data_IF_370622345076
#
_entry.id   IF_370622345076
#
_cell.length_a   1.000
_cell.length_b   1.000
_cell.length_c   1.000
_cell.angle_alpha   90.00
_cell.angle_beta   90.00
_cell.angle_gamma   90.00
#
_symmetry.space_group_name_H-M   'P 1'
#
loop_
_entity.id
_entity.type
_entity.pdbx_description
1 polymer ?
#
# COMPACT_ATOMS: atom_id res chain seq x y z
N UNK A 1 33.08 27.51 25.23
CA UNK A 1 33.10 26.00 25.63
C UNK A 1 31.92 25.73 24.96
N UNK A 2 31.86 24.58 23.74
CA UNK A 2 30.40 24.00 23.21
C UNK A 2 29.94 23.28 24.08
N UNK A 3 28.77 23.78 24.41
CA UNK A 3 28.09 22.75 24.97
C UNK A 3 27.37 21.14 24.19
N UNK A 4 28.26 20.13 24.95
CA UNK A 4 27.91 19.07 24.29
C UNK A 4 26.50 18.48 24.66
N UNK A 5 25.60 18.98 23.24
CA UNK A 5 24.46 18.81 22.93
C UNK A 5 23.94 17.06 22.71
N UNK A 6 24.57 16.33 22.73
CA UNK A 6 24.66 14.88 22.74
C UNK A 6 23.26 14.26 23.22
N UNK A 7 22.18 13.96 22.67
CA UNK A 7 21.15 13.53 23.35
C UNK A 7 21.65 12.17 23.65
N UNK A 8 21.00 11.59 25.00
CA UNK A 8 21.32 10.11 25.24
C UNK A 8 20.30 9.15 24.66
N UNK A 9 19.73 8.92 23.51
CA UNK A 9 19.45 8.33 23.13
C UNK A 9 18.95 6.92 23.56
N UNK A 10 19.53 6.54 24.51
CA UNK A 10 18.80 5.64 25.11
C UNK A 10 18.10 5.53 26.50
N UNK A 11 18.48 6.73 27.33
CA UNK A 11 18.02 7.55 28.09
C UNK A 11 16.71 8.29 27.96
N UNK A 12 16.24 8.42 27.21
CA UNK A 12 15.08 9.20 25.95
C UNK A 12 14.03 7.96 25.93
N UNK A 13 14.37 6.93 25.97
CA UNK A 13 14.06 5.62 25.22
C UNK A 13 13.35 5.56 23.75
N UNK A 14 14.41 5.93 22.92
CA UNK A 14 14.47 6.08 21.26
C UNK A 14 14.06 4.81 20.47
N UNK A 15 13.05 4.44 19.83
CA UNK A 15 12.65 3.07 19.19
C UNK A 15 12.93 3.71 17.91
N UNK A 16 13.39 2.96 17.00
CA UNK A 16 13.67 3.16 15.35
C UNK A 16 13.32 1.73 14.74
N UNK A 17 12.10 2.34 13.45
CA UNK A 17 11.76 1.09 12.58
C UNK A 17 12.31 1.39 11.30
N UNK A 18 12.71 0.83 10.41
CA UNK A 18 13.10 0.68 8.90
C UNK A 18 12.43 0.46 8.25
N UNK A 19 11.45 0.73 6.76
CA UNK A 19 10.64 -0.28 5.84
C UNK A 19 11.30 0.47 4.73
N UNK A 20 11.18 -0.38 3.85
CA UNK A 20 12.23 -0.61 2.12
C UNK A 20 11.46 -1.91 1.73
N UNK A 21 11.24 -0.41 0.37
CA UNK A 21 10.54 -1.26 -0.60
C UNK A 21 10.81 -1.02 -1.86
N UNK A 22 11.42 -2.61 -2.30
CA UNK A 22 12.30 -2.23 -3.68
C UNK A 22 11.65 -3.82 -4.44
N UNK A 23 11.45 -2.86 -6.00
CA UNK A 23 10.98 -3.58 -6.84
C UNK A 23 11.96 -4.27 -7.94
N UNK A 24 11.12 -5.68 -8.14
CA UNK A 24 12.77 -6.95 -8.20
C UNK A 24 12.62 -6.42 -10.12
N UNK A 25 14.20 -6.54 -11.02
CA UNK A 25 14.36 -6.53 -12.32
C UNK A 25 13.56 -8.07 -12.79
N UNK A 26 12.39 -8.57 -12.61
CA UNK A 26 12.77 -9.69 -13.30
C UNK A 26 12.05 -9.94 -14.31
N UNK A 27 11.77 -11.23 -15.02
CA UNK A 27 11.30 -11.38 -16.49
C UNK A 27 9.56 -11.21 -16.76
N UNK A 28 9.15 -11.47 -15.58
CA UNK A 28 7.72 -11.63 -15.47
C UNK A 28 7.17 -10.99 -14.21
N UNK A 29 5.95 -10.31 -14.04
CA UNK A 29 5.01 -10.33 -12.17
C UNK A 29 5.39 -11.29 -11.69
N UNK A 30 4.85 -11.09 -10.13
CA UNK A 30 5.26 -12.13 -9.26
C UNK A 30 4.33 -13.24 -9.62
N UNK A 31 2.41 -12.96 -9.69
CA UNK A 31 1.85 -13.90 -10.28
C UNK A 31 1.30 -13.83 -11.20
N UNK A 32 1.72 -13.59 -12.31
CA UNK A 32 1.56 -13.61 -14.18
C UNK A 32 2.22 -13.96 -14.76
N UNK A 33 2.40 -14.88 -15.96
CA UNK A 33 3.30 -14.05 -17.07
C UNK A 33 3.74 -12.83 -17.54
N UNK A 34 2.99 -12.08 -17.19
CA UNK A 34 3.20 -10.60 -17.94
C UNK A 34 4.55 -9.46 -17.75
N UNK A 35 4.75 -9.05 -18.57
CA UNK A 35 6.31 -8.59 -18.32
C UNK A 35 6.09 -7.60 -16.97
N UNK A 36 7.11 -7.25 -16.37
CA UNK A 36 6.81 -6.57 -15.06
C UNK A 36 7.11 -4.66 -15.77
N UNK A 37 6.52 -4.43 -16.78
CA UNK A 37 6.80 -2.81 -17.43
C UNK A 37 5.71 -1.79 -17.21
N UNK A 38 5.46 -0.61 -17.41
CA UNK A 38 4.64 0.03 -17.05
C UNK A 38 4.58 1.00 -18.56
N UNK A 39 3.00 0.89 -19.14
CA UNK A 39 2.57 0.76 -20.09
C UNK A 39 2.15 2.68 -20.16
N UNK A 40 1.79 3.56 -21.51
CA UNK A 40 1.54 4.76 -21.39
C UNK A 40 0.41 5.33 -22.26
N UNK A 41 0.29 3.49 -23.51
CA UNK A 41 -1.13 3.97 -24.25
C UNK A 41 -2.08 3.94 -24.10
N UNK A 42 -3.19 3.95 -24.91
CA UNK A 42 -4.82 3.91 -24.38
C UNK A 42 -5.17 2.27 -23.78
N UNK A 43 -5.88 1.83 -23.02
CA UNK A 43 -6.47 0.97 -22.52
C UNK A 43 -7.39 0.08 -23.64
N UNK A 44 -7.10 -0.90 -23.79
CA UNK A 44 -7.82 -2.03 -24.34
C UNK A 44 -9.31 -1.94 -24.07
N UNK A 45 -9.37 -2.32 -22.36
CA UNK A 45 -10.33 -2.49 -21.83
C UNK A 45 -10.36 -1.07 -20.18
N UNK A 46 -11.18 -1.20 -19.72
CA UNK A 46 -11.93 -0.06 -18.83
C UNK A 46 -12.72 -1.11 -17.94
N UNK A 47 -12.58 -1.28 -16.57
CA UNK A 47 -13.23 -2.08 -15.55
C UNK A 47 -13.86 -1.52 -14.40
N UNK A 48 -14.78 -0.95 -14.41
CA UNK A 48 -15.07 -0.07 -12.80
C UNK A 48 -15.42 -0.72 -11.75
N UNK A 49 -14.95 -1.03 -10.84
CA UNK A 49 -15.14 -1.52 -9.26
C UNK A 49 -15.13 -0.78 -8.12
N UNK A 50 -16.12 -1.91 -7.31
CA UNK A 50 -16.78 -1.18 -6.00
C UNK A 50 -16.12 -1.87 -4.85
N UNK A 51 -15.13 -2.09 -4.16
CA UNK A 51 -14.72 -2.54 -2.63
C UNK A 51 -16.13 -2.51 -1.75
N UNK A 52 -15.56 -4.07 -1.25
CA UNK A 52 -16.49 -3.79 -0.30
C UNK A 52 -16.09 -4.61 1.32
N UNK A 53 -16.72 -3.99 2.41
CA UNK A 53 -16.25 -4.83 3.37
C UNK A 53 -16.52 -5.82 4.07
N UNK A 54 -15.88 -7.10 4.37
CA UNK A 54 -15.94 -8.00 4.45
C UNK A 54 -16.05 -8.01 6.24
N UNK A 55 -17.59 -9.13 6.35
CA UNK A 55 -16.83 -9.91 7.95
C UNK A 55 -15.25 -10.42 8.84
N UNK A 56 -15.01 -9.84 9.70
CA UNK A 56 -13.86 -10.75 9.95
C UNK A 56 -14.09 -11.88 10.51
N UNK A 57 -13.30 -13.03 10.96
CA UNK A 57 -13.20 -14.25 11.68
C UNK A 57 -14.55 -14.02 12.95
N UNK A 58 -14.19 -13.06 13.33
CA UNK A 58 -15.40 -12.31 14.85
C UNK A 58 -16.64 -12.61 14.10
N UNK A 59 -17.31 -12.31 12.68
CA UNK A 59 -18.55 -11.73 11.96
C UNK A 59 -18.17 -10.06 12.21
N UNK A 60 -17.30 -9.41 13.01
CA UNK A 60 -17.19 -7.83 13.18
C UNK A 60 -16.61 -7.31 11.57
N UNK A 61 -17.11 -6.16 11.39
CA UNK A 61 -16.42 -4.98 10.28
C UNK A 61 -15.56 -4.12 10.69
N UNK A 62 -13.86 -4.11 10.06
CA UNK A 62 -13.19 -3.23 10.71
C UNK A 62 -13.66 -2.36 10.11
N UNK A 63 -13.42 -1.10 11.12
CA UNK A 63 -14.01 0.18 11.47
C UNK A 63 -13.64 0.74 10.26
N UNK A 64 -12.29 0.89 9.92
CA UNK A 64 -11.76 1.70 8.65
C UNK A 64 -12.47 1.70 7.48
N UNK A 65 -11.98 0.11 7.31
CA UNK A 65 -12.51 -0.18 6.36
C UNK A 65 -14.26 0.05 5.93
N UNK A 66 -15.43 0.52 6.77
CA UNK A 66 -16.37 0.71 7.27
C UNK A 66 -16.02 2.11 6.75
N UNK A 67 -15.63 3.10 7.22
CA UNK A 67 -15.30 4.40 7.17
C UNK A 67 -14.87 4.58 5.60
N UNK A 68 -13.74 3.67 5.12
CA UNK A 68 -13.83 4.45 3.44
C UNK A 68 -15.24 3.80 2.71
N UNK A 69 -15.71 2.85 2.90
CA UNK A 69 -16.49 2.26 2.25
C UNK A 69 -17.66 3.30 2.03
N UNK A 70 -18.06 3.93 3.35
CA UNK A 70 -18.89 4.62 3.57
C UNK A 70 -18.70 6.10 2.52
N UNK A 71 -17.23 6.42 2.24
CA UNK A 71 -17.02 7.63 0.50
C UNK A 71 -17.82 6.93 -0.13
N UNK A 72 -17.83 5.72 -0.57
CA UNK A 72 -18.46 5.38 -2.07
C UNK A 72 -17.58 5.76 -3.04
N UNK A 73 -16.41 5.56 -3.13
CA UNK A 73 -15.43 5.49 -4.40
C UNK A 73 -15.48 4.17 -4.65
N UNK A 74 -15.17 4.17 -6.36
CA UNK A 74 -14.64 3.33 -7.07
C UNK A 74 -13.69 3.15 -7.55
N UNK A 75 -13.17 2.19 -8.57
CA UNK A 75 -11.50 1.80 -8.87
C UNK A 75 -11.69 1.39 -9.96
N UNK A 76 -11.08 2.43 -10.78
CA UNK A 76 -11.25 2.66 -12.66
C UNK A 76 -9.78 1.53 -12.80
N UNK A 77 -10.08 0.13 -13.19
CA UNK A 77 -8.74 -0.35 -13.36
C UNK A 77 -8.35 -0.20 -15.23
N UNK A 78 -7.90 0.34 -15.64
CA UNK A 78 -7.05 0.05 -17.37
C UNK A 78 -6.41 -1.26 -17.20
N UNK A 79 -6.80 -1.79 -18.35
CA UNK A 79 -6.41 -3.26 -18.86
C UNK A 79 -5.86 -3.11 -20.11
N UNK A 80 -4.28 -3.74 -20.79
CA UNK A 80 -3.61 -3.69 -21.44
C UNK A 80 -2.90 -5.15 -21.85
#
# INVERSE_FOLDING_TARGET
MPEDTSIDYKKVGLRVGLEIHQQLKSNRKLFCHCKPCLIKEDPDIIVVRYMRPTLGETGEIDPTMLKEFKKKRYIVYQAY
#
